data_IF_459404034180
#
_entry.id   IF_459404034180
#
_cell.length_a   1.000
_cell.length_b   1.000
_cell.length_c   1.000
_cell.angle_alpha   90.00
_cell.angle_beta   90.00
_cell.angle_gamma   90.00
#
_symmetry.space_group_name_H-M   'P 1'
#
loop_
_entity.id
_entity.type
_entity.pdbx_description
1 polymer ?
#
# COMPACT_ATOMS: atom_id res chain seq x y z
N UNK A 1 -7.22 -6.71 55.68
CA UNK A 1 -6.42 -5.86 55.03
C UNK A 1 -6.61 -5.17 53.83
N UNK A 2 -6.61 -3.94 53.72
CA UNK A 2 -7.28 -3.01 52.86
C UNK A 2 -6.36 -3.32 51.67
N UNK A 3 -6.76 -3.42 50.66
CA UNK A 3 -6.35 -3.46 48.88
C UNK A 3 -6.48 -1.97 49.05
N UNK A 4 -5.19 -1.35 49.06
CA UNK A 4 -5.12 -0.15 48.36
C UNK A 4 -5.77 -0.05 47.37
N UNK A 5 -6.77 1.23 46.70
CA UNK A 5 -7.29 0.85 45.60
C UNK A 5 -6.25 1.56 44.75
N UNK A 6 -5.43 1.07 43.45
CA UNK A 6 -4.43 1.25 42.69
C UNK A 6 -5.42 2.44 42.17
N UNK A 7 -4.69 3.98 42.31
CA UNK A 7 -5.35 5.36 41.83
C UNK A 7 -4.74 4.95 40.21
N UNK A 8 -6.20 4.51 39.35
CA UNK A 8 -6.22 4.12 38.01
C UNK A 8 -5.93 5.73 37.78
N UNK A 9 -4.59 5.62 36.76
CA UNK A 9 -4.18 7.54 36.20
C UNK A 9 -5.42 7.26 34.90
N UNK A 10 -6.42 8.44 35.64
CA UNK A 10 -6.80 9.19 34.87
C UNK A 10 -6.68 9.72 33.63
N UNK A 11 -6.52 8.63 32.73
CA UNK A 11 -6.00 8.29 31.41
C UNK A 11 -7.39 8.99 30.46
N UNK A 12 -7.44 9.85 29.82
CA UNK A 12 -8.85 9.89 28.55
C UNK A 12 -8.18 8.93 27.73
N UNK A 13 -8.65 7.40 27.85
CA UNK A 13 -8.36 6.31 26.63
C UNK A 13 -8.42 6.62 25.49
N UNK A 14 -9.09 7.80 24.96
CA UNK A 14 -9.32 8.20 23.43
C UNK A 14 -7.84 8.98 23.29
N UNK A 15 -7.26 10.06 24.04
CA UNK A 15 -6.35 10.76 23.88
C UNK A 15 -5.25 9.89 23.98
N UNK A 16 -4.84 9.11 25.08
CA UNK A 16 -3.90 8.02 25.14
C UNK A 16 -3.82 7.40 23.58
N UNK A 17 -4.34 6.27 23.39
CA UNK A 17 -4.54 5.82 22.22
C UNK A 17 -3.75 6.88 20.99
N UNK A 18 -4.55 7.75 20.72
CA UNK A 18 -4.54 8.70 19.57
C UNK A 18 -2.95 8.98 19.93
N UNK A 19 -2.40 9.59 21.27
CA UNK A 19 -1.05 10.13 20.99
C UNK A 19 0.06 8.97 20.89
N UNK A 20 -0.39 8.24 21.64
CA UNK A 20 0.36 6.77 21.28
C UNK A 20 0.41 6.23 20.00
N UNK A 21 -0.65 6.29 18.77
CA UNK A 21 -0.93 5.76 17.57
C UNK A 21 -0.18 7.02 16.78
N UNK A 22 0.22 8.13 17.13
CA UNK A 22 1.18 9.37 16.54
C UNK A 22 2.22 9.30 17.04
N UNK A 23 2.86 8.64 17.93
CA UNK A 23 3.71 8.50 18.37
C UNK A 23 4.56 7.55 16.98
N UNK A 24 3.82 6.22 17.24
CA UNK A 24 4.08 5.30 16.48
C UNK A 24 4.22 5.35 15.01
N UNK A 25 3.45 6.21 14.88
CA UNK A 25 3.23 6.29 13.52
C UNK A 25 4.64 7.57 12.68
N UNK A 26 5.00 8.20 13.68
CA UNK A 26 6.42 9.28 13.17
C UNK A 26 7.44 8.49 13.29
N UNK A 27 7.83 7.89 14.39
CA UNK A 27 8.52 6.43 14.64
C UNK A 27 8.35 5.91 12.85
N UNK A 28 7.69 4.99 12.74
CA UNK A 28 7.34 4.36 11.39
C UNK A 28 8.01 5.13 10.60
N UNK A 29 7.64 6.35 10.37
CA UNK A 29 7.75 7.12 9.52
C UNK A 29 9.70 7.80 9.79
N UNK A 30 10.24 7.65 10.61
CA UNK A 30 11.37 8.12 10.04
C UNK A 30 12.39 6.75 10.48
N UNK A 31 12.27 5.68 10.90
CA UNK A 31 12.31 4.23 9.98
C UNK A 31 12.62 4.11 8.27
N UNK A 32 11.19 4.91 7.56
CA UNK A 32 11.47 4.84 6.31
C UNK A 32 12.23 5.68 5.75
N UNK A 33 12.42 6.87 6.53
CA UNK A 33 13.42 7.92 6.15
C UNK A 33 14.57 7.20 6.02
N UNK A 34 14.97 6.52 7.24
CA UNK A 34 16.34 6.05 7.07
C UNK A 34 16.87 4.65 6.22
N UNK A 35 15.43 4.19 6.30
CA UNK A 35 15.36 2.38 5.69
C UNK A 35 14.18 2.12 4.78
N UNK A 36 14.49 2.69 3.34
CA UNK A 36 13.22 2.86 2.71
C UNK A 36 12.17 1.56 2.17
N UNK A 37 13.31 0.62 2.27
CA UNK A 37 12.59 -0.57 1.59
C UNK A 37 12.71 -1.89 2.69
N UNK A 38 13.16 -1.55 4.05
CA UNK A 38 12.68 -2.12 4.95
C UNK A 38 11.56 -2.64 5.73
N UNK A 39 11.28 -3.27 5.60
CA UNK A 39 9.86 -3.36 7.14
C UNK A 39 10.28 -3.28 8.39
N UNK A 40 10.14 -2.14 9.07
CA UNK A 40 10.38 -1.34 10.55
C UNK A 40 9.69 -2.92 11.15
N UNK A 41 10.39 -3.54 12.37
CA UNK A 41 9.61 -4.21 13.29
C UNK A 41 8.71 -3.31 14.22
N UNK A 42 7.68 -3.77 14.30
CA UNK A 42 6.65 -2.73 14.31
C UNK A 42 5.94 -3.09 16.01
N UNK A 43 6.73 -4.57 16.87
CA UNK A 43 6.92 -4.27 18.20
C UNK A 43 8.27 -3.33 18.65
N UNK A 44 9.06 -3.46 17.82
CA UNK A 44 10.21 -2.43 18.22
C UNK A 44 9.78 -1.06 18.74
N UNK A 45 9.16 -0.83 17.34
CA UNK A 45 8.58 0.27 17.15
C UNK A 45 7.62 1.28 18.28
N UNK A 46 6.69 0.22 18.88
CA UNK A 46 5.96 0.36 19.62
C UNK A 46 6.73 0.58 21.29
N UNK A 47 7.18 -0.63 21.36
CA UNK A 47 8.20 -0.29 22.47
C UNK A 47 9.00 0.84 22.75
N UNK A 48 9.69 1.51 21.76
CA UNK A 48 10.02 3.06 21.41
C UNK A 48 9.13 3.99 21.75
N UNK A 49 7.70 3.45 20.73
CA UNK A 49 7.31 5.10 21.03
C UNK A 49 6.65 4.91 22.89
N UNK A 50 6.07 3.64 23.81
CA UNK A 50 5.86 3.62 24.85
C UNK A 50 7.00 3.99 26.33
N UNK A 51 8.40 3.75 25.44
CA UNK A 51 9.28 4.13 26.11
C UNK A 51 9.78 6.23 26.06
N UNK A 52 9.20 6.91 24.96
CA UNK A 52 9.44 7.91 24.81
C UNK A 52 8.11 8.55 25.64
N UNK A 53 7.23 8.07 25.89
CA UNK A 53 5.67 8.42 26.66
C UNK A 53 5.76 7.94 28.08
N UNK A 54 7.21 7.52 29.01
CA UNK A 54 7.47 7.15 29.60
C UNK A 54 6.88 6.12 30.66
N UNK A 55 6.21 4.95 29.74
CA UNK A 55 5.72 3.95 30.08
C UNK A 55 6.91 3.34 30.03
N UNK A 56 6.66 2.16 31.27
CA UNK A 56 7.37 1.31 31.70
C UNK A 56 7.98 0.32 30.45
N UNK A 57 9.27 -0.41 30.65
CA UNK A 57 9.11 -1.18 29.66
C UNK A 57 8.57 -2.54 29.15
N UNK A 58 7.77 -2.86 28.16
CA UNK A 58 7.08 -4.33 28.03
C UNK A 58 8.05 -5.12 27.12
N UNK A 59 7.45 -6.18 27.49
CA UNK A 59 7.98 -7.20 26.66
C UNK A 59 7.79 -7.15 24.73
N UNK A 60 8.33 -7.81 24.14
CA UNK A 60 8.17 -7.81 22.46
C UNK A 60 5.90 -8.57 21.85
N UNK A 61 6.05 -9.97 23.31
CA UNK A 61 4.71 -10.21 22.79
C UNK A 61 3.58 -8.88 22.82
N UNK A 62 3.85 -8.16 24.22
CA UNK A 62 2.92 -7.65 24.77
C UNK A 62 3.04 -5.98 23.40
N UNK A 63 4.04 -5.70 23.00
CA UNK A 63 3.86 -4.39 22.10
C UNK A 63 3.27 -5.18 21.13
N UNK A 64 2.98 -6.07 20.27
CA UNK A 64 2.51 -6.55 19.23
C UNK A 64 0.75 -6.28 19.75
N UNK A 65 0.56 -6.63 20.76
CA UNK A 65 -0.67 -6.74 20.59
C UNK A 65 -1.26 -5.21 20.94
N UNK A 66 -0.27 -4.37 21.57
CA UNK A 66 -0.84 -2.83 21.80
C UNK A 66 -0.90 -2.28 20.49
N UNK A 67 0.02 -2.88 19.65
CA UNK A 67 -0.17 -2.32 18.09
C UNK A 67 -0.83 -2.63 17.13
N UNK A 68 -1.27 -4.13 17.50
CA UNK A 68 -2.25 -4.59 17.10
C UNK A 68 -3.70 -4.21 17.02
N UNK A 69 -3.90 -3.80 18.64
CA UNK A 69 -4.92 -3.37 18.86
C UNK A 69 -5.51 -1.75 18.96
N UNK A 70 -4.16 -1.00 18.04
CA UNK A 70 -4.10 0.18 17.70
C UNK A 70 -4.84 0.03 15.70
N UNK A 71 -5.20 -1.22 15.54
CA UNK A 71 -5.49 -0.91 14.08
C UNK A 71 -6.86 -0.20 13.98
N UNK A 72 -7.41 1.14 13.53
CA UNK A 72 -8.29 1.58 13.15
C UNK A 72 -9.17 1.06 11.81
N UNK A 73 -10.13 0.13 12.06
CA UNK A 73 -11.00 0.40 11.08
C UNK A 73 -11.52 1.40 10.20
N UNK A 74 -11.37 2.18 8.96
CA UNK A 74 -11.79 3.14 8.36
C UNK A 74 -12.58 1.90 7.40
N UNK A 75 -13.58 2.17 7.14
CA UNK A 75 -14.41 1.82 5.81
C UNK A 75 -13.48 2.51 4.55
N UNK A 76 -13.18 1.16 3.56
CA UNK A 76 -12.41 0.96 2.73
C UNK A 76 -13.43 1.51 1.22
N UNK A 77 -13.70 2.62 0.71
CA UNK A 77 -14.75 2.17 -0.83
C UNK A 77 -13.42 1.82 -1.69
N UNK A 78 -14.42 0.35 -2.41
CA UNK A 78 -13.74 0.11 -3.98
C UNK A 78 -13.86 1.44 -4.87
N UNK A 79 -13.04 1.43 -5.78
CA UNK A 79 -13.09 2.19 -7.17
C UNK A 79 -14.75 1.25 -7.59
N UNK A 80 -15.54 2.25 -8.22
CA UNK A 80 -17.04 1.65 -8.84
C UNK A 80 -16.86 0.40 -9.79
N UNK A 81 -15.50 0.75 -10.60
CA UNK A 81 -15.37 -0.37 -11.37
C UNK A 81 -14.89 -1.63 -10.95
N UNK A 82 -14.13 -2.08 -9.94
CA UNK A 82 -12.97 -2.55 -9.23
C UNK A 82 -13.82 -4.02 -9.58
N UNK A 83 -15.00 -4.26 -8.75
CA UNK A 83 -15.07 -5.81 -8.65
C UNK A 83 -15.68 -6.47 -10.35
N UNK A 84 -16.32 -5.39 -11.15
CA UNK A 84 -16.40 -6.02 -12.68
C UNK A 84 -15.47 -6.20 -13.41
N UNK A 85 -14.25 -5.54 -13.17
CA UNK A 85 -12.98 -5.03 -14.20
C UNK A 85 -11.88 -6.51 -13.19
N UNK A 86 -11.98 -6.98 -12.26
CA UNK A 86 -11.28 -8.07 -11.70
C UNK A 86 -11.85 -9.43 -12.08
N UNK A 87 -13.38 -9.12 -12.41
CA UNK A 87 -14.32 -10.32 -12.76
C UNK A 87 -13.99 -11.20 -14.21
N UNK A 88 -14.04 -9.71 -15.33
CA UNK A 88 -13.81 -10.03 -16.84
C UNK A 88 -12.43 -10.13 -16.96
N UNK A 89 -11.15 -9.78 -15.94
CA UNK A 89 -9.70 -10.33 -16.51
C UNK A 89 -9.65 -11.66 -15.77
N UNK A 90 -10.40 -12.07 -15.15
CA UNK A 90 -10.34 -13.91 -14.54
C UNK A 90 -10.95 -14.57 -15.79
N UNK A 91 -12.22 -14.14 -16.13
CA UNK A 91 -12.50 -14.51 -17.41
C UNK A 91 -11.97 -14.17 -18.87
N UNK A 92 -11.34 -13.61 -18.74
CA UNK A 92 -10.11 -13.43 -19.70
C UNK A 92 -9.09 -14.31 -19.78
N UNK A 93 -8.96 -15.23 -18.47
CA UNK A 93 -7.91 -16.13 -18.33
C UNK A 93 -6.63 -15.21 -17.70
N UNK A 94 -6.96 -14.12 -17.23
CA UNK A 94 -5.75 -13.15 -16.61
C UNK A 94 -5.30 -14.65 -14.83
N UNK A 95 -4.51 -14.40 -14.58
CA UNK A 95 -3.91 -14.67 -13.10
C UNK A 95 -4.05 -13.48 -11.97
N UNK A 96 -4.52 -13.27 -10.92
CA UNK A 96 -4.12 -11.75 -10.31
C UNK A 96 -3.57 -12.16 -9.05
N UNK A 97 -2.49 -11.26 -8.81
CA UNK A 97 -2.08 -11.48 -7.54
C UNK A 97 -2.14 -10.14 -6.73
N UNK A 98 -2.06 -10.15 -5.64
CA UNK A 98 -1.28 -8.66 -4.68
C UNK A 98 0.01 -8.40 -4.40
N UNK A 99 0.26 -7.50 -4.36
CA UNK A 99 1.64 -7.02 -4.01
C UNK A 99 1.12 -5.62 -3.42
N UNK A 100 1.53 -5.68 -1.90
CA UNK A 100 1.03 -4.35 -0.96
C UNK A 100 2.07 -3.75 0.32
N UNK A 101 2.17 -2.42 0.51
CA UNK A 101 3.02 -1.89 1.48
C UNK A 101 1.61 -1.63 2.77
N UNK A 102 1.56 -2.41 3.70
CA UNK A 102 1.00 -2.36 4.50
C UNK A 102 1.08 -2.64 6.08
N UNK A 103 0.82 -2.12 6.96
CA UNK A 103 1.44 -2.00 8.72
C UNK A 103 0.43 -3.21 9.18
N UNK A 104 -0.64 -3.79 8.90
CA UNK A 104 -1.26 -5.47 9.37
C UNK A 104 -1.10 -6.04 8.23
N UNK A 105 -0.82 -6.94 8.38
CA UNK A 105 -0.87 -8.04 7.56
C UNK A 105 -2.16 -9.04 7.89
N UNK A 106 -1.37 -10.61 7.50
CA UNK A 106 -2.41 -11.45 8.24
C UNK A 106 -3.81 -11.43 8.13
N UNK A 107 -4.53 -12.08 9.33
CA UNK A 107 -6.05 -11.97 9.34
C UNK A 107 -6.31 -10.75 9.48
N UNK A 108 -5.89 -9.45 9.63
CA UNK A 108 -6.46 -8.15 9.75
C UNK A 108 -6.31 -7.94 8.48
N UNK A 109 -5.49 -7.78 7.01
CA UNK A 109 -5.57 -8.19 6.16
C UNK A 109 -6.66 -8.77 4.84
N UNK A 110 -6.61 -10.02 5.92
CA UNK A 110 -7.89 -10.98 5.28
C UNK A 110 -8.91 -10.70 5.21
N UNK A 111 -9.14 -10.57 6.21
CA UNK A 111 -10.66 -9.23 7.00
C UNK A 111 -11.14 -8.03 5.98
N UNK A 112 -10.26 -7.25 5.78
CA UNK A 112 -10.22 -6.56 5.36
C UNK A 112 -10.79 -6.66 3.59
N UNK A 113 -9.93 -7.77 3.44
CA UNK A 113 -10.35 -7.99 1.98
C UNK A 113 -11.65 -8.92 1.83
N UNK A 114 -12.47 -9.67 3.08
CA UNK A 114 -13.82 -10.16 2.67
C UNK A 114 -14.54 -9.08 2.89
N UNK A 115 -14.34 -7.77 3.52
CA UNK A 115 -15.19 -6.79 3.86
C UNK A 115 -15.39 -6.21 2.72
N UNK A 116 -14.63 -6.19 1.79
CA UNK A 116 -14.56 -4.97 0.53
C UNK A 116 -15.01 -5.96 -0.44
N UNK A 117 -15.14 -7.52 -0.57
CA UNK A 117 -15.55 -8.35 -1.66
C UNK A 117 -14.48 -8.62 -2.40
N UNK A 118 -12.94 -8.89 -2.34
CA UNK A 118 -11.94 -8.54 -3.13
C UNK A 118 -11.33 -10.13 -2.80
N UNK A 119 -11.85 -11.30 -1.45
CA UNK A 119 -10.52 -12.38 -1.09
C UNK A 119 -11.10 -12.95 -2.52
N UNK A 120 -12.30 -13.28 -3.06
CA UNK A 120 -12.44 -14.23 -3.65
C UNK A 120 -11.44 -14.05 -5.38
N UNK A 121 -11.00 -12.99 -5.55
CA UNK A 121 -10.56 -12.82 -6.89
C UNK A 121 -9.08 -12.69 -6.71
N UNK A 122 -8.37 -13.62 -5.64
CA UNK A 122 -6.80 -13.80 -5.43
C UNK A 122 -7.02 -14.87 -4.55
N UNK A 123 -6.04 -16.04 -5.28
CA UNK A 123 -4.89 -16.64 -4.55
C UNK A 123 -4.47 -16.35 -3.04
N UNK A 124 -5.13 -16.93 -2.15
CA UNK A 124 -4.00 -16.39 -1.19
C UNK A 124 -2.79 -16.81 -1.14
N UNK A 125 -1.90 -17.47 -1.50
CA UNK A 125 -0.80 -17.85 -1.36
C UNK A 125 0.01 -16.89 -2.61
N UNK A 126 -0.61 -16.26 -3.01
CA UNK A 126 -0.29 -15.22 -4.04
C UNK A 126 -0.36 -13.53 -3.61
N UNK A 127 -0.65 -13.51 -2.50
CA UNK A 127 -0.76 -12.24 -1.58
C UNK A 127 0.45 -12.00 -1.28
N UNK A 128 1.66 -10.93 -1.61
CA UNK A 128 2.54 -10.67 -0.82
C UNK A 128 2.28 -8.89 -0.17
N UNK A 129 2.35 -9.54 1.20
CA UNK A 129 2.34 -8.27 2.16
C UNK A 129 2.90 -7.91 2.84
N UNK A 130 3.36 -6.90 2.96
CA UNK A 130 4.89 -6.01 3.43
C UNK A 130 4.88 -6.36 4.63
N UNK A 131 4.30 -5.98 5.65
CA UNK A 131 3.97 -6.25 6.89
C UNK A 131 4.46 -8.19 7.47
N UNK A 132 4.11 -8.66 6.39
CA UNK A 132 4.39 -10.02 6.64
C UNK A 132 5.67 -10.97 6.26
N UNK A 133 6.41 -10.17 5.26
CA UNK A 133 7.24 -10.77 4.57
C UNK A 133 8.38 -9.50 5.53
N UNK A 134 8.43 -8.72 5.83
CA UNK A 134 9.66 -8.17 6.19
C UNK A 134 9.90 -6.96 5.69
N UNK A 135 9.51 -6.90 4.15
CA UNK A 135 10.59 -6.42 3.14
C UNK A 135 8.98 -5.79 2.46
N UNK A 136 9.51 -4.53 1.72
CA UNK A 136 8.17 -3.31 1.02
C UNK A 136 8.64 -3.37 -0.20
N UNK A 137 7.91 -2.89 -1.31
CA UNK A 137 7.73 -2.18 -2.49
C UNK A 137 8.71 -1.03 -2.11
N UNK A 138 9.20 -0.19 -3.00
CA UNK A 138 10.00 -1.11 -4.34
C UNK A 138 10.82 -2.21 -4.17
N UNK A 139 11.43 -2.94 -3.36
CA UNK A 139 12.41 -3.98 -3.00
C UNK A 139 11.65 -5.29 -4.14
N UNK A 140 12.75 -5.52 -4.81
CA UNK A 140 12.24 -6.47 -6.04
C UNK A 140 11.77 -7.70 -5.28
N UNK A 141 12.45 -8.30 -4.10
CA UNK A 141 12.36 -9.36 -3.18
C UNK A 141 10.75 -9.87 -3.16
N UNK A 142 9.99 -8.66 -2.79
CA UNK A 142 8.12 -8.61 -2.61
C UNK A 142 7.76 -9.38 -3.68
N UNK A 143 7.78 -8.54 -5.12
CA UNK A 143 7.29 -8.85 -6.19
C UNK A 143 7.76 -10.43 -6.57
N UNK A 144 9.15 -10.94 -6.69
CA UNK A 144 9.60 -12.34 -6.52
C UNK A 144 8.44 -13.06 -6.11
N UNK A 145 8.38 -12.69 -5.06
CA UNK A 145 7.56 -13.38 -4.17
C UNK A 145 6.32 -14.21 -4.68
N UNK A 146 5.74 -13.23 -5.08
CA UNK A 146 4.20 -12.97 -5.73
C UNK A 146 4.44 -13.88 -6.98
N UNK A 147 5.25 -13.16 -8.05
CA UNK A 147 5.47 -13.81 -8.89
C UNK A 147 6.15 -15.38 -8.97
N UNK A 148 6.51 -15.83 -7.97
CA UNK A 148 7.05 -17.28 -7.58
C UNK A 148 5.76 -18.27 -7.22
N UNK A 149 4.64 -17.79 -5.77
CA UNK A 149 3.60 -18.09 -6.15
C UNK A 149 3.02 -18.69 -6.95
N UNK A 150 3.15 -17.67 -8.11
CA UNK A 150 1.74 -17.68 -9.60
C UNK A 150 2.50 -18.71 -10.44
N UNK A 151 3.80 -18.90 -10.07
CA UNK A 151 4.44 -18.95 -11.37
C UNK A 151 4.54 -18.35 -12.95
N UNK A 152 4.35 -17.77 -12.45
CA UNK A 152 4.19 -16.46 -13.89
C UNK A 152 6.02 -15.66 -13.98
N UNK A 153 6.12 -15.85 -15.11
CA UNK A 153 7.56 -14.89 -15.49
C UNK A 153 7.44 -13.39 -15.54
N UNK A 154 7.95 -12.81 -14.90
CA UNK A 154 7.92 -11.06 -15.14
C UNK A 154 7.45 -10.68 -16.16
N UNK A 155 8.20 -10.79 -17.28
CA UNK A 155 7.77 -10.28 -18.80
C UNK A 155 6.69 -10.42 -19.08
N UNK A 156 5.74 -11.76 -18.69
CA UNK A 156 3.76 -12.31 -18.96
C UNK A 156 3.21 -11.10 -17.88
N UNK A 157 4.03 -10.04 -17.30
CA UNK A 157 3.00 -9.75 -15.82
C UNK A 157 2.72 -8.05 -16.17
N UNK A 158 1.84 -7.88 -15.93
CA UNK A 158 1.86 -6.20 -15.66
C UNK A 158 1.49 -6.14 -14.29
N UNK A 159 1.95 -4.53 -13.46
CA UNK A 159 1.79 -4.23 -12.33
C UNK A 159 0.62 -3.47 -12.35
N UNK A 160 -0.25 -3.20 -11.70
CA UNK A 160 -1.24 -2.17 -11.81
C UNK A 160 -1.01 -1.32 -10.43
N UNK A 161 -0.93 -0.03 -10.30
CA UNK A 161 -0.71 0.42 -9.29
C UNK A 161 -0.50 2.29 -8.94
N UNK A 162 -0.45 2.85 -7.76
CA UNK A 162 -1.17 4.15 -7.71
C UNK A 162 0.50 4.77 -7.51
N UNK A 163 1.88 4.27 -6.80
CA UNK A 163 2.87 4.37 -6.40
C UNK A 163 3.84 4.43 -7.40
N UNK A 164 3.90 5.75 -7.83
CA UNK A 164 5.42 5.78 -8.97
C UNK A 164 6.58 5.28 -8.49
N UNK A 165 6.97 6.13 -7.16
CA UNK A 165 8.54 5.21 -6.23
C UNK A 165 8.02 3.66 -5.62
N UNK A 166 7.01 3.04 -5.65
CA UNK A 166 7.12 1.48 -4.76
C UNK A 166 6.41 0.77 -6.20
N UNK A 167 5.11 1.30 -6.76
CA UNK A 167 4.72 0.19 -8.04
C UNK A 167 5.67 -0.28 -8.91
N UNK A 168 5.39 1.18 -9.41
CA UNK A 168 6.14 1.33 -10.76
C UNK A 168 7.46 1.07 -10.77
N UNK A 169 8.50 1.84 -9.88
CA UNK A 169 10.07 1.78 -9.57
C UNK A 169 10.27 0.37 -9.25
N UNK A 170 9.33 -0.52 -8.79
CA UNK A 170 9.26 -1.81 -8.06
C UNK A 170 9.60 -2.89 -9.38
N UNK A 171 8.26 -2.58 -10.13
CA UNK A 171 8.08 -3.45 -11.30
C UNK A 171 9.59 -3.20 -12.33
N UNK A 172 9.55 -1.66 -12.78
CA UNK A 172 10.55 -1.76 -13.27
C UNK A 172 11.75 -2.40 -13.57
N UNK A 173 12.62 -2.58 -12.09
CA UNK A 173 13.62 -2.99 -11.74
C UNK A 173 13.45 -5.16 -11.88
N UNK A 174 12.02 -5.02 -12.30
CA UNK A 174 12.46 -7.50 -12.79
C UNK A 174 11.59 -6.79 -14.27
N UNK A 175 11.78 -5.76 -14.56
CA UNK A 175 10.67 -5.72 -16.04
C UNK A 175 9.51 -6.17 -16.30
N UNK A 176 8.34 -5.92 -15.42
CA UNK A 176 7.59 -5.97 -15.04
C UNK A 176 6.99 -4.79 -16.02
N UNK A 177 5.42 -5.37 -16.85
CA UNK A 177 4.74 -4.09 -17.25
C UNK A 177 4.39 -2.96 -16.37
N UNK A 178 4.93 -1.70 -16.22
CA UNK A 178 4.34 -1.13 -15.19
C UNK A 178 3.24 0.27 -15.78
N UNK A 179 2.00 -0.66 -14.88
CA UNK A 179 0.19 0.33 -15.53
C UNK A 179 0.48 1.78 -14.17
N UNK A 180 0.25 2.60 -14.21
CA UNK A 180 0.49 3.83 -13.44
C UNK A 180 -1.18 4.09 -13.16
N UNK A 181 -1.54 3.99 -12.31
CA UNK A 181 -3.28 4.10 -12.15
C UNK A 181 -2.97 5.72 -11.15
N UNK A 182 -3.11 7.00 -11.41
CA UNK A 182 -2.70 7.86 -10.80
C UNK A 182 -4.55 8.30 -9.30
N UNK A 183 -4.01 8.76 -8.20
CA UNK A 183 -5.24 8.45 -7.44
C UNK A 183 -5.93 9.64 -7.83
N UNK A 184 -7.65 9.73 -8.04
CA UNK A 184 -8.63 10.42 -8.41
C UNK A 184 -8.20 11.87 -8.11
N UNK A 185 -7.92 12.24 -7.22
CA UNK A 185 -7.30 13.19 -6.31
C UNK A 185 -6.25 14.41 -7.14
N UNK A 186 -5.16 13.23 -7.56
CA UNK A 186 -4.32 13.83 -8.05
C UNK A 186 -4.46 14.27 -9.70
N UNK A 187 -5.28 13.04 -10.68
CA UNK A 187 -6.09 13.49 -11.70
C UNK A 187 -7.05 14.87 -11.60
N UNK A 188 -7.62 15.03 -10.59
CA UNK A 188 -8.39 16.32 -10.26
C UNK A 188 -7.50 17.67 -10.49
N UNK A 189 -6.45 17.28 -9.68
CA UNK A 189 -5.92 18.66 -9.06
C UNK A 189 -4.73 19.03 -10.52
N UNK A 190 -4.85 17.86 -11.65
CA UNK A 190 -4.23 18.14 -12.51
C UNK A 190 -4.95 18.75 -13.60
N UNK A 191 -6.27 18.44 -13.84
CA UNK A 191 -7.39 18.86 -14.76
C UNK A 191 -7.99 20.20 -14.54
N UNK A 192 -7.52 20.28 -12.92
CA UNK A 192 -7.72 21.59 -12.88
C UNK A 192 -6.95 22.41 -12.83
N UNK A 193 -5.90 22.45 -13.39
CA UNK A 193 -4.57 23.20 -13.99
C UNK A 193 -4.13 23.07 -15.37
N UNK A 194 -5.44 22.69 -15.85
CA UNK A 194 -4.89 22.81 -17.32
C UNK A 194 -5.84 23.49 -17.88
N UNK A 195 -5.77 24.08 -18.85
CA UNK A 195 -6.96 25.36 -19.85
C UNK A 195 -7.81 24.66 -20.23
N UNK A 196 -8.98 25.41 -19.60
CA UNK A 196 -10.78 25.27 -20.05
C UNK A 196 -10.69 24.15 -21.42
N UNK A 197 -9.90 24.52 -22.40
CA UNK A 197 -10.10 24.19 -23.95
C UNK A 197 -9.08 23.19 -24.02
N UNK A 198 -8.57 21.91 -23.11
CA UNK A 198 -7.85 21.42 -22.86
C UNK A 198 -8.66 20.02 -22.44
N UNK A 199 -9.07 19.09 -23.54
CA UNK A 199 -10.16 18.07 -22.42
C UNK A 199 -9.17 17.20 -22.12
N UNK A 200 -8.39 16.89 -22.80
CA UNK A 200 -7.18 15.43 -22.71
C UNK A 200 -6.38 15.70 -21.42
N UNK A 201 -6.44 14.86 -20.57
CA UNK A 201 -4.98 14.26 -19.45
C UNK A 201 -4.29 13.17 -20.56
N UNK A 202 -2.92 13.69 -20.06
CA UNK A 202 -2.00 12.77 -20.38
C UNK A 202 -0.56 12.64 -19.59
N UNK A 203 0.64 11.45 -20.04
CA UNK A 203 1.45 11.67 -19.25
C UNK A 203 2.47 12.90 -18.87
N UNK A 204 2.48 14.05 -20.00
CA UNK A 204 3.37 15.21 -20.12
C UNK A 204 2.59 16.07 -19.45
N UNK A 205 1.45 15.81 -18.84
CA UNK A 205 0.76 16.50 -17.72
C UNK A 205 0.77 15.82 -16.14
N UNK A 206 0.73 14.71 -16.13
CA UNK A 206 0.56 14.01 -15.02
C UNK A 206 2.13 13.83 -14.27
N UNK A 207 2.85 12.72 -15.53
CA UNK A 207 4.03 12.65 -14.77
C UNK A 207 4.82 14.02 -14.24
N UNK A 208 5.09 14.98 -15.05
CA UNK A 208 6.00 16.03 -14.19
C UNK A 208 5.14 16.43 -13.17
N UNK A 209 3.57 16.77 -13.16
CA UNK A 209 3.19 17.11 -11.56
C UNK A 209 3.66 16.02 -10.84
N UNK A 210 3.54 14.97 -10.90
CA UNK A 210 3.68 13.80 -9.91
C UNK A 210 5.33 14.30 -9.41
N UNK A 211 6.19 14.30 -10.37
CA UNK A 211 8.03 14.40 -9.76
C UNK A 211 7.96 15.78 -9.15
N UNK A 212 7.57 17.20 -9.55
CA UNK A 212 7.51 17.81 -9.01
C UNK A 212 7.18 17.94 -7.44
N UNK A 213 5.63 17.62 -7.28
CA UNK A 213 5.18 17.21 -6.13
C UNK A 213 6.04 16.01 -5.48
N UNK A 214 6.42 15.18 -5.44
CA UNK A 214 7.51 14.57 -4.83
C UNK A 214 8.31 15.24 -4.73
N UNK A 215 9.22 16.15 -5.79
CA UNK A 215 10.55 17.02 -4.63
C UNK A 215 10.00 17.49 -3.56
N UNK A 216 8.87 18.90 -3.96
CA UNK A 216 8.23 19.52 -2.86
C UNK A 216 8.16 18.93 -1.24
N UNK A 217 7.74 17.49 -1.49
CA UNK A 217 7.59 17.03 -0.23
C UNK A 217 8.76 16.14 0.06
N UNK A 218 9.75 16.72 -0.30
CA UNK A 218 11.45 16.07 -0.10
C UNK A 218 11.67 14.94 0.05
N UNK A 219 11.22 14.23 -1.19
CA UNK A 219 10.52 12.36 -1.77
C UNK A 219 11.11 12.42 -3.35
N UNK A 220 12.03 12.70 -3.82
CA UNK A 220 12.14 12.77 -5.44
C UNK A 220 12.38 11.43 -5.82
N UNK A 221 11.62 11.04 -6.77
CA UNK A 221 10.97 9.84 -7.35
C UNK A 221 12.42 9.54 -8.00
N UNK A 222 12.42 7.84 -7.93
CA UNK A 222 13.64 7.53 -8.56
C UNK A 222 13.97 7.44 -10.47
N UNK A 223 14.67 7.41 -11.04
CA UNK A 223 14.69 7.27 -12.39
C UNK A 223 13.71 6.12 -13.00
N UNK A 224 14.10 4.78 -12.13
CA UNK A 224 13.11 3.67 -12.30
C UNK A 224 11.71 3.39 -12.11
N UNK A 225 10.65 5.17 -11.76
CA UNK A 225 9.89 5.36 -11.22
C UNK A 225 9.62 6.42 -13.19
N UNK A 226 9.26 5.53 -14.17
CA UNK A 226 8.40 5.32 -15.37
C UNK A 226 7.56 4.29 -15.56
N UNK A 227 6.25 5.00 -15.75
CA UNK A 227 4.98 3.93 -16.12
C UNK A 227 5.57 3.82 -17.72
N UNK A 228 4.67 2.57 -17.94
CA UNK A 228 5.12 2.03 -19.36
C UNK A 228 3.44 2.40 -20.16
N UNK A 229 2.40 2.64 -19.09
CA UNK A 229 1.18 3.12 -19.18
C UNK A 229 0.56 3.66 -18.26
N UNK A 230 -0.23 4.50 -18.55
CA UNK A 230 -1.38 5.44 -17.29
C UNK A 230 -2.38 5.18 -17.79
N UNK A 231 -3.37 5.06 -16.64
CA UNK A 231 -5.00 4.54 -16.80
C UNK A 231 -5.22 5.65 -15.72
N UNK A 232 -6.68 6.10 -16.32
CA UNK A 232 -7.74 6.57 -15.27
C UNK A 232 -8.66 6.03 -14.52
N UNK A 233 -9.67 4.63 -15.27
CA UNK A 233 -9.82 3.77 -14.21
C UNK A 233 -9.28 2.48 -14.96
N UNK A 234 -10.22 1.37 -13.45
CA UNK A 234 -9.54 0.25 -13.76
C UNK A 234 -10.43 -0.36 -15.24
N UNK A 235 -10.94 -0.29 -15.40
CA UNK A 235 -11.79 -0.72 -17.06
C UNK A 235 -10.85 -0.61 -18.40
N UNK A 236 -10.29 0.99 -18.13
CA UNK A 236 -9.12 0.85 -19.04
C UNK A 236 -8.37 -0.46 -19.47
N UNK A 237 -7.93 -1.39 -18.55
CA UNK A 237 -7.56 -2.73 -18.45
C UNK A 237 -7.75 -3.74 -19.44
N UNK A 238 -9.11 -3.28 -19.28
CA UNK A 238 -10.17 -4.69 -20.12
C UNK A 238 -9.99 -4.30 -21.76
N UNK A 239 -9.47 -2.78 -22.29
CA UNK A 239 -9.32 -2.66 -23.51
C UNK A 239 -7.30 -2.37 -24.07
N UNK A 240 -6.45 -2.11 -22.95
CA UNK A 240 -5.43 -2.66 -22.63
C UNK A 240 -5.32 -4.01 -22.87
N UNK A 241 -6.17 -5.06 -22.68
CA UNK A 241 -5.95 -6.44 -22.76
C UNK A 241 -6.74 -7.29 -23.89
N UNK A 242 -7.13 -6.88 -24.74
CA UNK A 242 -7.75 -6.56 -25.83
C UNK A 242 -7.88 -8.38 -26.08
N UNK A 243 -6.52 -9.03 -26.08
CA UNK A 243 -6.37 -9.91 -26.99
C UNK A 243 -5.78 -11.30 -26.33
N UNK A 244 -5.48 -11.11 -24.98
CA UNK A 244 -4.87 -12.21 -23.97
C UNK A 244 -5.36 -13.43 -23.73
N UNK A 245 -6.54 -13.50 -24.29
CA UNK A 245 -7.44 -14.71 -23.87
C UNK A 245 -8.03 -15.16 -25.16
N UNK A 246 -7.20 -15.03 -26.70
CA UNK A 246 -7.38 -16.01 -27.87
C UNK A 246 -5.98 -16.34 -28.54
N UNK A 247 -5.27 -17.46 -27.62
CA UNK A 247 -4.74 -17.76 -28.30
C UNK A 247 -4.61 -19.89 -27.24
#
# INVERSE_FOLDING_TARGET
>A
QHVAQQDFLPVDDEKLGHTLRQTINELIYQTFRAHPYDEPDFAQVTLDALTQLGFPRLDNPAATTIFEALRIRKARELFPDALTTLAMLQKRGFILGVVTNRFWGGPPFVEDMYEIGLLDYFDPDCMAISADLGIRKPNPAIFMHALNALRIAPAETAMVGDSLSADIAGANQLNIFPIWKPSPRMIAEVKAALPPDQAYLNDKHLIPYARRRSMEQGRPLPETAKPGLIIEQLSDLLDIFLEAGVQ
#
